data_IF_382287487636
#
_entry.id   IF_382287487636
#
_cell.length_a   1.000
_cell.length_b   1.000
_cell.length_c   1.000
_cell.angle_alpha   90.00
_cell.angle_beta   90.00
_cell.angle_gamma   90.00
#
_symmetry.space_group_name_H-M   'P 1'
#
loop_
_entity.id
_entity.type
_entity.pdbx_description
1 polymer ?
#
# COMPACT_ATOMS: atom_id res chain seq x y z
N UNK A 1 -10.24 -10.53 32.70
CA UNK A 1 -9.36 -9.77 31.98
C UNK A 1 -9.84 -8.53 31.40
N UNK A 2 -9.39 -7.12 31.24
CA UNK A 2 -7.96 -7.00 30.55
C UNK A 2 -7.13 -6.37 31.58
N UNK A 3 -5.63 -6.98 31.63
CA UNK A 3 -4.55 -6.56 32.85
C UNK A 3 -3.99 -5.27 31.81
N UNK A 4 -4.29 -5.08 30.49
CA UNK A 4 -3.83 -3.74 29.79
C UNK A 4 -4.58 -3.20 29.33
N UNK A 5 -4.91 -1.47 29.25
CA UNK A 5 -5.75 -0.65 28.56
C UNK A 5 -5.42 -0.27 27.54
N UNK A 6 -6.81 -0.17 26.44
CA UNK A 6 -6.44 0.37 25.14
C UNK A 6 -5.62 1.38 24.95
N UNK A 7 -4.65 0.91 24.30
CA UNK A 7 -3.77 2.05 23.04
C UNK A 7 -4.45 2.88 22.77
N UNK A 8 -4.07 4.31 22.45
CA UNK A 8 -4.97 5.13 21.75
C UNK A 8 -4.59 5.29 20.04
N UNK A 9 -3.54 4.35 20.07
CA UNK A 9 -3.20 4.30 18.28
C UNK A 9 -2.31 2.69 18.40
N UNK A 10 -2.82 2.25 17.35
CA UNK A 10 -1.71 1.10 16.88
C UNK A 10 -1.55 1.31 15.66
N UNK A 11 -0.19 0.64 15.41
CA UNK A 11 0.50 1.10 14.00
C UNK A 11 0.83 -0.66 13.54
N UNK A 12 -0.18 -0.92 12.32
CA UNK A 12 0.32 -2.26 11.88
C UNK A 12 0.63 -2.60 10.63
N UNK A 13 1.18 -3.56 10.24
CA UNK A 13 1.05 -4.01 8.59
C UNK A 13 -0.33 -3.82 7.66
N UNK A 14 -1.60 -4.04 8.79
CA UNK A 14 -2.83 -3.75 8.15
C UNK A 14 -3.77 -5.36 7.65
N UNK A 15 -2.52 -6.18 8.30
CA UNK A 15 -3.83 -7.75 7.99
C UNK A 15 -4.90 -7.12 9.17
N UNK A 16 -6.22 -8.34 8.32
CA UNK A 16 -7.33 -8.64 8.44
C UNK A 16 -7.53 -9.47 9.86
N UNK A 17 -6.48 -10.27 10.29
CA UNK A 17 -6.89 -10.62 11.54
C UNK A 17 -6.43 -10.12 12.76
N UNK A 18 -5.33 -9.25 12.38
CA UNK A 18 -5.55 -7.93 13.75
C UNK A 18 -6.65 -7.48 13.66
N UNK A 19 -6.96 -6.65 12.53
CA UNK A 19 -8.10 -5.35 12.72
C UNK A 19 -9.48 -6.33 13.33
N UNK A 20 -9.78 -7.40 12.90
CA UNK A 20 -10.93 -8.37 13.63
C UNK A 20 -10.41 -8.43 15.49
N UNK A 21 -9.31 -8.69 15.55
CA UNK A 21 -8.61 -8.85 17.16
C UNK A 21 -9.15 -7.74 17.55
N UNK A 22 -8.51 -6.17 17.37
CA UNK A 22 -8.97 -4.94 17.56
C UNK A 22 -10.22 -4.40 17.69
N UNK A 23 -10.72 -4.91 16.64
CA UNK A 23 -12.25 -4.43 16.25
C UNK A 23 -13.16 -4.77 17.83
N UNK A 24 -12.81 -6.24 18.34
CA UNK A 24 -13.19 -6.62 19.34
C UNK A 24 -12.70 -6.95 20.92
N UNK A 25 -11.77 -6.35 21.27
CA UNK A 25 -10.79 -5.69 22.16
C UNK A 25 -10.92 -4.69 22.38
N UNK A 26 -10.45 -3.76 21.36
CA UNK A 26 -10.05 -2.33 21.50
C UNK A 26 -10.77 -1.23 20.73
N UNK A 27 -11.92 -1.53 20.56
CA UNK A 27 -12.86 -0.64 19.45
C UNK A 27 -12.71 0.42 19.06
N UNK A 28 -12.11 1.40 20.30
CA UNK A 28 -12.20 3.14 20.13
C UNK A 28 -10.51 3.29 19.78
N UNK A 29 -9.40 2.12 19.75
CA UNK A 29 -8.23 2.48 19.50
C UNK A 29 -7.97 2.64 17.90
N UNK A 30 -7.30 3.79 17.82
CA UNK A 30 -7.09 4.28 16.17
C UNK A 30 -6.48 3.66 15.81
N UNK A 31 -6.26 3.26 14.27
CA UNK A 31 -5.42 2.56 13.89
C UNK A 31 -4.60 3.01 12.63
N UNK A 32 -3.51 3.43 12.55
CA UNK A 32 -2.46 3.89 11.50
C UNK A 32 -1.33 2.74 10.76
N UNK A 33 -1.71 2.45 9.06
CA UNK A 33 -0.85 1.51 8.49
C UNK A 33 0.41 2.13 8.32
N UNK A 34 1.41 0.65 8.75
CA UNK A 34 2.97 2.02 8.83
C UNK A 34 3.56 1.90 7.60
N UNK A 35 4.06 2.76 7.27
CA UNK A 35 4.63 3.60 6.06
C UNK A 35 5.74 2.66 6.05
N UNK A 36 6.35 2.02 6.53
CA UNK A 36 7.59 1.08 6.33
C UNK A 36 6.92 -0.03 5.52
N UNK A 37 6.15 -0.65 6.45
CA UNK A 37 5.54 -1.79 5.76
C UNK A 37 4.62 -1.61 4.00
N UNK A 38 4.17 -0.33 3.98
CA UNK A 38 3.33 0.12 2.66
C UNK A 38 4.91 0.40 1.72
N UNK A 39 5.81 1.04 2.12
CA UNK A 39 7.22 1.04 1.09
C UNK A 39 7.85 -0.33 1.00
N UNK A 40 7.81 -1.44 1.63
CA UNK A 40 8.50 -2.51 1.36
C UNK A 40 7.42 -3.56 0.01
N UNK A 41 6.64 -3.15 0.44
CA UNK A 41 5.36 -3.79 -0.39
C UNK A 41 4.98 -3.14 -2.03
N UNK A 42 5.13 -1.62 -1.89
CA UNK A 42 5.64 -0.97 -3.28
C UNK A 42 7.42 -1.59 -3.67
N UNK A 43 8.04 -1.54 -2.90
CA UNK A 43 9.99 -2.34 -2.97
C UNK A 43 9.44 -3.02 -4.00
N UNK A 44 8.48 -4.28 -3.12
CA UNK A 44 8.50 -5.58 -3.91
C UNK A 44 7.43 -5.87 -5.29
N UNK A 45 6.86 -4.83 -5.10
CA UNK A 45 6.21 -4.54 -6.30
C UNK A 45 7.05 -4.15 -7.47
N UNK A 46 7.81 -3.13 -7.72
CA UNK A 46 8.56 -2.46 -8.05
C UNK A 46 9.88 -2.75 -8.70
N UNK A 47 10.37 -3.28 -7.87
CA UNK A 47 12.22 -3.44 -6.99
C UNK A 47 12.79 -2.64 -6.99
N UNK A 48 14.19 -2.27 -6.92
CA UNK A 48 14.61 -1.29 -6.48
C UNK A 48 15.20 -0.64 -7.68
N UNK A 49 15.65 -1.40 -9.02
CA UNK A 49 15.79 -0.63 -9.73
C UNK A 49 14.92 -0.89 -11.40
N UNK A 50 13.73 0.19 -11.28
CA UNK A 50 12.31 -0.55 -12.08
C UNK A 50 13.45 0.07 -13.16
N UNK A 51 12.64 -0.85 -14.37
CA UNK A 51 13.34 -0.13 -15.74
C UNK A 51 11.57 0.42 -16.75
N UNK A 52 10.52 0.63 -15.98
CA UNK A 52 9.21 1.09 -16.40
C UNK A 52 8.77 2.32 -15.58
N UNK A 53 8.37 3.44 -15.92
CA UNK A 53 8.66 4.92 -15.86
C UNK A 53 7.27 4.76 -14.79
N UNK A 54 6.04 3.76 -14.62
CA UNK A 54 4.90 3.76 -13.75
C UNK A 54 5.78 3.44 -12.44
N UNK A 55 6.54 2.29 -12.72
CA UNK A 55 7.62 1.94 -11.42
C UNK A 55 8.41 2.68 -11.05
N UNK A 56 9.14 3.29 -11.69
CA UNK A 56 10.01 4.28 -11.27
C UNK A 56 9.52 5.63 -10.53
N UNK A 57 8.20 6.22 -10.70
CA UNK A 57 7.72 7.06 -10.54
C UNK A 57 6.88 6.38 -8.85
N UNK A 58 6.43 5.01 -8.87
CA UNK A 58 5.56 4.02 -7.54
C UNK A 58 7.25 4.08 -6.63
N UNK A 59 7.87 3.92 -7.32
CA UNK A 59 9.30 3.74 -6.05
C UNK A 59 9.44 4.97 -5.91
N UNK A 60 9.33 6.01 -6.39
CA UNK A 60 9.44 7.59 -5.67
C UNK A 60 8.61 7.97 -4.56
N UNK A 61 7.49 7.63 -5.07
CA UNK A 61 6.22 7.77 -4.18
C UNK A 61 6.90 6.64 -2.86
N UNK A 62 7.59 5.57 -3.13
CA UNK A 62 7.40 4.72 -1.63
C UNK A 62 8.08 5.23 -0.93
N UNK A 63 9.44 6.06 -1.66
CA UNK A 63 10.72 6.19 -0.95
C UNK A 63 10.18 7.71 -0.02
N UNK A 64 9.25 8.63 -0.65
CA UNK A 64 8.76 9.96 0.06
C UNK A 64 8.15 9.61 1.51
N UNK A 65 6.93 8.71 0.90
CA UNK A 65 6.01 8.03 2.18
C UNK A 65 7.18 7.74 3.57
N UNK A 66 7.97 7.21 3.25
CA UNK A 66 8.64 7.08 4.75
C UNK A 66 9.25 8.27 5.33
N UNK A 67 9.64 9.21 4.50
CA UNK A 67 9.78 10.91 5.02
C UNK A 67 8.57 11.65 5.30
N UNK A 68 7.69 11.61 5.27
CA UNK A 68 6.55 12.49 5.52
C UNK A 68 6.51 11.94 6.67
N UNK A 69 6.13 13.49 7.47
CA UNK A 69 6.36 13.71 9.41
C UNK A 69 4.83 14.43 9.45
N UNK A 70 4.63 15.12 8.52
CA UNK A 70 3.50 15.91 8.95
C UNK A 70 2.05 15.71 8.05
N UNK A 71 1.12 16.40 8.59
CA UNK A 71 -0.15 16.26 7.79
C UNK A 71 -0.14 17.17 6.56
N UNK A 72 -0.14 17.96 6.27
CA UNK A 72 0.19 18.25 4.68
C UNK A 72 1.42 17.88 4.17
N UNK A 73 2.44 17.36 4.45
CA UNK A 73 2.88 15.95 3.64
C UNK A 73 2.37 14.92 3.04
N UNK A 74 1.56 14.64 3.86
CA UNK A 74 0.74 13.59 4.00
C UNK A 74 -0.21 13.71 3.09
N UNK A 75 -0.72 15.12 2.98
CA UNK A 75 -1.78 15.53 1.43
C UNK A 75 -1.50 15.37 0.63
N UNK A 76 -0.25 16.11 0.67
CA UNK A 76 0.63 16.28 -0.95
C UNK A 76 1.03 14.89 -1.48
N UNK A 77 1.84 13.77 -0.69
CA UNK A 77 1.82 12.37 -0.92
C UNK A 77 0.72 11.90 -1.52
N UNK A 78 -0.73 11.89 -0.58
CA UNK A 78 -1.76 11.48 -1.20
C UNK A 78 -2.00 11.81 -2.31
N UNK A 79 -1.78 13.07 -2.82
CA UNK A 79 -2.16 13.82 -4.51
C UNK A 79 -1.52 13.07 -5.41
N UNK A 80 -0.43 13.34 -4.86
CA UNK A 80 1.01 12.50 -5.62
C UNK A 80 0.73 10.98 -6.05
N UNK A 81 0.26 10.08 -5.06
CA UNK A 81 -0.44 9.07 -5.05
C UNK A 81 -1.33 8.75 -6.39
N UNK A 82 -2.62 10.00 -6.12
CA UNK A 82 -3.74 9.57 -6.40
C UNK A 82 -3.32 10.09 -8.37
N UNK A 83 -2.64 11.08 -7.93
CA UNK A 83 -2.27 11.56 -9.93
C UNK A 83 -1.38 10.60 -10.29
N UNK A 84 -0.30 10.09 -10.01
CA UNK A 84 0.38 8.52 -10.41
C UNK A 84 -0.64 7.18 -11.07
N UNK A 85 -1.74 7.25 -10.16
CA UNK A 85 -2.54 6.25 -10.03
C UNK A 85 -3.81 6.47 -11.26
N UNK A 86 -3.98 7.96 -11.44
CA UNK A 86 -4.58 8.30 -12.74
C UNK A 86 -4.04 7.91 -14.03
N UNK A 87 -2.73 8.71 -13.71
CA UNK A 87 -1.77 9.10 -14.67
C UNK A 87 -1.62 7.57 -15.79
N UNK A 88 -1.47 6.33 -15.53
CA UNK A 88 -1.26 5.04 -15.39
C UNK A 88 -2.26 4.00 -15.18
N UNK A 89 -3.71 4.49 -15.52
CA UNK A 89 -5.26 3.77 -15.08
C UNK A 89 -4.46 2.86 -16.55
N UNK A 90 -4.79 3.43 -17.68
CA UNK A 90 -5.14 2.52 -18.72
C UNK A 90 -3.84 1.52 -19.09
N UNK A 91 -2.80 1.78 -18.26
CA UNK A 91 -1.47 0.99 -18.20
C UNK A 91 -1.86 -0.22 -17.74
N UNK A 92 -2.29 -0.07 -16.41
CA UNK A 92 -2.49 -0.71 -15.12
C UNK A 92 -3.66 -1.79 -15.28
N UNK A 93 -4.62 -1.35 -16.28
CA UNK A 93 -5.83 -2.18 -16.43
C UNK A 93 -5.62 -2.97 -17.69
N UNK A 94 -4.27 -3.72 -18.36
CA UNK A 94 -4.02 -3.71 -19.54
C UNK A 94 -3.78 -5.06 -19.18
N UNK A 95 -4.44 -6.24 -19.86
CA UNK A 95 -4.63 -7.70 -19.05
C UNK A 95 -3.72 -8.72 -20.47
N UNK A 96 -3.10 -9.65 -19.97
CA UNK A 96 -2.67 -10.42 -21.12
C UNK A 96 -3.55 -12.18 -21.37
N UNK A 97 -3.59 -12.49 -22.38
CA UNK A 97 -4.64 -13.99 -22.53
C UNK A 97 -3.51 -15.18 -22.03
N UNK A 98 -3.84 -15.89 -21.05
CA UNK A 98 -3.18 -16.49 -20.55
C UNK A 98 -3.00 -17.97 -21.72
N UNK A 99 -2.28 -19.03 -21.65
CA UNK A 99 -2.13 -20.15 -22.44
C UNK A 99 -3.62 -21.09 -22.30
N UNK A 100 -4.16 -20.62 -21.21
CA UNK A 100 -5.67 -21.61 -20.88
C UNK A 100 -6.60 -21.14 -21.06
N UNK A 101 -6.70 -20.15 -21.91
CA UNK A 101 -7.31 -18.28 -22.44
C UNK A 101 -8.43 -18.22 -21.70
N UNK A 102 -7.38 -17.79 -20.06
CA UNK A 102 -8.04 -16.36 -19.11
C UNK A 102 -7.44 -15.66 -19.15
N UNK A 103 -8.00 -14.41 -19.03
CA UNK A 103 -7.28 -12.96 -18.83
C UNK A 103 -6.77 -12.20 -17.53
N UNK A 104 -5.37 -12.36 -17.44
CA UNK A 104 -4.99 -11.76 -15.98
C UNK A 104 -4.07 -10.74 -16.12
N UNK A 105 -3.94 -9.65 -14.81
CA UNK A 105 -3.63 -8.41 -15.01
C UNK A 105 -1.74 -8.39 -15.74
N UNK A 106 -1.72 -7.53 -16.72
CA UNK A 106 -0.44 -7.49 -17.31
C UNK A 106 0.83 -7.35 -15.96
N UNK A 107 0.53 -6.40 -15.24
CA UNK A 107 0.93 -5.60 -14.37
C UNK A 107 0.56 -6.06 -13.01
N UNK A 108 0.48 -7.35 -12.74
CA UNK A 108 -0.29 -7.97 -11.82
C UNK A 108 0.12 -7.32 -9.77
N UNK A 109 1.67 -7.52 -10.49
CA UNK A 109 2.47 -6.92 -9.27
C UNK A 109 1.85 -5.46 -8.71
N UNK A 110 1.84 -4.65 -9.83
CA UNK A 110 1.56 -3.41 -8.98
C UNK A 110 -0.56 -3.12 -8.64
N UNK A 111 -0.90 -3.85 -9.34
CA UNK A 111 -2.60 -3.60 -9.18
C UNK A 111 -2.72 -4.42 -8.08
N UNK A 112 -2.41 -5.38 -7.67
CA UNK A 112 -2.02 -6.37 -6.55
C UNK A 112 -0.39 -6.55 -5.55
N UNK A 113 -0.89 -5.54 -4.34
CA UNK A 113 0.63 -5.52 -3.81
C UNK A 113 -0.04 -6.87 -3.03
N UNK A 114 0.64 -8.03 -2.77
CA UNK A 114 0.23 -9.55 -2.81
C UNK A 114 -0.01 -9.53 -1.11
N UNK A 115 -1.14 -9.73 -1.14
CA UNK A 115 -1.51 -10.22 0.48
C UNK A 115 -0.60 -11.05 1.35
N UNK A 116 0.29 -9.90 2.41
CA UNK A 116 0.83 -9.88 3.49
C UNK A 116 0.36 -9.93 4.42
#
# INVERSE_FOLDING_TARGET
MSRIAPPLLVVTDGGSGFEKARKNIWPTTVVQRCTFHAFVNIRSATTTRPRLQASQELYALGKSLIRTKTAPEASEWLAAYIGWAQRWEDFLAQRTLTPDGGWVPTHARLVSPSHS
#
